data_IF_649224064675
#
_entry.id   IF_649224064675
#
_cell.length_a   1.000
_cell.length_b   1.000
_cell.length_c   1.000
_cell.angle_alpha   90.00
_cell.angle_beta   90.00
_cell.angle_gamma   90.00
#
_symmetry.space_group_name_H-M   'P 1'
#
loop_
_entity.id
_entity.type
_entity.pdbx_description
1 polymer ?
#
# COMPACT_ATOMS: atom_id res chain seq x y z
N UNK A 1 13.13 1.44 1.85
CA UNK A 1 12.02 0.76 1.87
C UNK A 1 10.89 1.23 3.11
N UNK A 2 10.05 1.39 2.67
CA UNK A 2 9.18 2.20 3.23
C UNK A 2 7.60 0.85 3.71
N UNK A 3 7.29 0.67 5.16
CA UNK A 3 6.24 -0.16 4.99
C UNK A 3 4.80 0.73 5.69
N UNK A 4 3.88 0.31 4.46
CA UNK A 4 2.55 0.78 5.01
C UNK A 4 1.43 -0.11 5.60
N UNK A 5 1.12 0.47 6.53
CA UNK A 5 -0.12 -0.57 7.19
C UNK A 5 -1.25 -0.24 6.60
N UNK A 6 -1.57 -1.22 5.61
CA UNK A 6 -3.47 -1.36 5.10
C UNK A 6 -4.11 -1.97 5.88
N UNK A 7 -5.42 -1.79 5.33
CA UNK A 7 -6.55 -1.65 6.52
C UNK A 7 -6.51 -0.90 7.68
N UNK A 8 -5.64 0.51 7.32
CA UNK A 8 -5.84 1.65 8.59
C UNK A 8 -7.28 2.32 8.61
N UNK A 9 -8.46 2.04 7.79
CA UNK A 9 -9.81 2.35 7.80
C UNK A 9 -10.68 1.88 8.93
N UNK A 10 -10.16 1.03 9.35
CA UNK A 10 -10.80 -0.29 10.41
C UNK A 10 -11.69 0.74 11.88
N UNK A 11 -12.50 0.59 12.25
CA UNK A 11 -12.95 1.24 12.87
C UNK A 11 -11.95 1.25 14.57
N UNK A 12 -11.42 0.11 14.87
CA UNK A 12 -10.22 -0.03 15.72
C UNK A 12 -8.89 0.37 15.37
N UNK A 13 -8.56 0.64 14.42
CA UNK A 13 -7.43 1.52 14.70
C UNK A 13 -7.62 2.89 14.77
N UNK A 14 -9.19 3.33 13.94
CA UNK A 14 -9.08 5.29 14.44
C UNK A 14 -9.56 5.27 15.85
N UNK A 15 -10.02 4.56 16.26
CA UNK A 15 -10.22 4.62 17.90
C UNK A 15 -9.18 4.47 18.75
N UNK A 16 -8.18 3.72 18.13
CA UNK A 16 -7.07 3.97 18.86
C UNK A 16 -6.25 4.74 18.91
N UNK A 17 -6.06 5.27 17.37
CA UNK A 17 -5.20 6.45 16.94
C UNK A 17 -5.74 8.04 17.19
N UNK A 18 -6.93 7.62 17.82
CA UNK A 18 -7.83 9.45 18.42
C UNK A 18 -7.10 9.41 19.78
N UNK A 19 -6.97 8.22 20.62
CA UNK A 19 -6.12 7.97 21.85
C UNK A 19 -4.89 7.94 22.34
N UNK A 20 -4.43 7.48 21.19
CA UNK A 20 -2.92 7.21 21.20
C UNK A 20 -1.83 7.83 20.15
N UNK A 21 -2.08 8.96 20.28
CA UNK A 21 -1.26 10.06 19.21
C UNK A 21 0.16 9.35 18.73
N UNK A 22 1.12 9.48 19.87
CA UNK A 22 2.07 8.72 20.06
C UNK A 22 2.84 7.70 19.48
N UNK A 23 1.27 6.85 19.16
CA UNK A 23 1.91 5.63 18.70
C UNK A 23 1.26 5.10 17.47
N UNK A 24 1.07 6.29 16.39
CA UNK A 24 0.85 6.24 15.06
C UNK A 24 1.52 5.68 14.26
N UNK A 25 1.63 4.67 13.23
CA UNK A 25 2.66 4.06 12.64
C UNK A 25 2.97 5.29 11.67
N UNK A 26 4.15 5.47 11.19
CA UNK A 26 4.49 6.88 10.33
C UNK A 26 4.14 6.60 8.26
N UNK A 27 3.79 5.05 8.02
CA UNK A 27 3.18 5.29 7.06
C UNK A 27 1.83 3.94 7.33
N UNK A 28 0.93 4.55 6.56
CA UNK A 28 -0.62 3.89 6.53
C UNK A 28 -1.34 3.94 5.13
N UNK A 29 -1.51 2.85 4.90
CA UNK A 29 -2.75 2.94 3.44
C UNK A 29 -3.95 2.63 3.63
N UNK A 30 -4.89 2.96 3.25
CA UNK A 30 -6.25 3.40 3.44
C UNK A 30 -7.07 2.80 2.02
N UNK A 31 -7.86 1.83 2.08
CA UNK A 31 -9.13 1.47 1.12
C UNK A 31 -9.78 2.77 0.68
N UNK A 32 -10.04 3.14 -0.32
CA UNK A 32 -11.30 4.25 -0.78
C UNK A 32 -12.62 3.79 -0.52
N UNK A 33 -12.72 2.43 -1.38
CA UNK A 33 -13.82 1.69 -0.82
C UNK A 33 -14.30 1.29 0.43
N UNK A 34 -13.63 1.40 1.20
CA UNK A 34 -14.31 1.44 3.01
C UNK A 34 -14.16 3.25 3.47
N UNK A 35 -13.00 3.47 3.28
CA UNK A 35 -12.60 5.08 3.39
C UNK A 35 -14.15 6.30 2.92
N UNK A 36 -14.87 5.72 1.98
CA UNK A 36 -15.60 6.71 1.03
C UNK A 36 -17.00 6.58 2.26
N UNK A 37 -17.19 6.20 2.81
CA UNK A 37 -18.56 6.33 3.85
C UNK A 37 -18.19 7.45 4.87
N UNK A 38 -19.91 8.37 4.82
CA UNK A 38 -18.87 9.84 5.14
C UNK A 38 -18.60 10.17 6.86
N UNK A 39 -18.73 8.93 7.80
CA UNK A 39 -18.49 8.57 9.31
C UNK A 39 -17.08 8.24 9.46
N UNK A 40 -16.52 7.39 8.15
CA UNK A 40 -14.96 7.18 8.05
C UNK A 40 -14.39 7.86 7.36
N UNK A 41 -14.58 8.99 6.32
CA UNK A 41 -14.11 9.49 5.75
C UNK A 41 -13.53 11.07 6.45
N UNK A 42 -14.75 11.45 7.28
CA UNK A 42 -14.68 12.66 8.71
C UNK A 42 -12.87 11.63 9.56
N UNK A 43 -13.98 10.97 9.79
CA UNK A 43 -12.31 10.01 10.61
C UNK A 43 -10.56 10.15 9.87
N UNK A 44 -10.91 9.89 8.81
CA UNK A 44 -9.32 9.85 7.90
C UNK A 44 -9.13 10.98 7.67
N UNK A 45 -9.88 12.28 7.38
CA UNK A 45 -9.78 13.46 7.55
C UNK A 45 -8.98 14.66 8.57
N UNK A 46 -9.09 13.68 9.84
CA UNK A 46 -9.06 14.22 11.11
C UNK A 46 -7.48 13.49 11.79
N UNK A 47 -7.30 12.50 11.03
CA UNK A 47 -6.43 11.60 11.41
C UNK A 47 -4.90 11.70 10.09
N UNK A 48 -5.34 12.13 8.93
CA UNK A 48 -4.44 12.54 7.56
C UNK A 48 -3.57 13.36 8.33
N UNK A 49 -3.53 14.15 9.18
CA UNK A 49 -2.63 15.13 9.04
C UNK A 49 -1.84 14.95 10.29
N UNK A 50 -1.81 13.82 10.95
CA UNK A 50 -0.82 13.61 11.62
C UNK A 50 -0.03 11.87 11.42
N UNK A 51 -0.53 11.63 10.40
CA UNK A 51 0.36 10.67 9.67
C UNK A 51 1.98 10.58 8.44
N UNK A 52 2.64 10.65 8.76
CA UNK A 52 4.04 11.04 8.12
C UNK A 52 3.87 10.91 6.77
N UNK A 53 3.23 9.62 6.00
CA UNK A 53 2.96 9.35 4.61
C UNK A 53 1.67 8.14 4.57
N UNK A 54 0.56 8.85 3.63
CA UNK A 54 -0.42 8.00 3.22
C UNK A 54 -0.29 7.32 1.71
N UNK A 55 -0.63 6.24 1.71
CA UNK A 55 -1.06 5.64 0.45
C UNK A 55 -2.95 5.37 0.61
N UNK A 56 -3.35 5.72 -0.19
CA UNK A 56 -4.91 5.48 -0.84
C UNK A 56 -5.28 4.52 -1.83
N UNK A 57 -5.27 3.20 -1.96
CA UNK A 57 -6.00 2.21 -2.72
C UNK A 57 -7.38 2.05 -3.21
N UNK A 58 -7.23 2.42 -4.24
CA UNK A 58 -8.97 2.02 -4.79
C UNK A 58 -9.75 1.39 -4.56
N UNK A 59 -9.61 -0.15 -3.66
CA UNK A 59 -10.23 -0.83 -3.33
C UNK A 59 -10.93 -1.59 -4.50
N UNK A 60 -10.48 -1.67 -5.64
CA UNK A 60 -10.76 -1.96 -6.51
C UNK A 60 -11.19 -3.53 -6.65
N UNK A 61 -9.86 -4.09 -6.03
CA UNK A 61 -10.45 -6.14 -5.35
C UNK A 61 -11.37 -6.38 -4.51
N UNK A 62 -12.03 -5.52 -4.50
CA UNK A 62 -13.31 -5.72 -3.80
C UNK A 62 -14.37 -5.66 -4.51
N UNK A 63 -14.47 -5.26 -5.77
CA UNK A 63 -15.23 -5.64 -6.63
C UNK A 63 -15.11 -7.02 -7.70
N UNK A 64 -14.35 -7.89 -6.91
CA UNK A 64 -14.16 -8.95 -8.11
C UNK A 64 -15.57 -10.01 -7.47
N UNK A 65 -16.33 -9.93 -6.94
CA UNK A 65 -17.22 -10.51 -6.45
C UNK A 65 -18.80 -9.95 -7.23
N UNK A 66 -18.55 -8.54 -7.29
CA UNK A 66 -19.65 -7.48 -7.73
C UNK A 66 -20.37 -7.89 -8.97
N UNK A 67 -21.65 -8.35 -9.19
CA UNK A 67 -21.93 -8.46 -10.39
C UNK A 67 -22.36 -7.42 -11.69
N UNK A 68 -22.82 -6.12 -10.90
CA UNK A 68 -23.02 -4.72 -11.31
C UNK A 68 -22.97 -3.77 -10.87
N UNK A 69 -21.54 -3.52 -10.94
CA UNK A 69 -20.68 -2.39 -10.93
C UNK A 69 -20.65 -1.48 -11.74
N UNK A 70 -21.09 -0.17 -11.77
CA UNK A 70 -20.49 0.83 -12.38
C UNK A 70 -19.48 1.47 -12.17
N UNK A 71 -18.24 0.85 -12.94
CA UNK A 71 -16.86 1.02 -12.56
C UNK A 71 -16.47 2.58 -13.12
N UNK A 72 -17.21 3.32 -13.99
CA UNK A 72 -17.01 4.77 -14.16
C UNK A 72 -17.39 5.75 -13.18
N UNK A 73 -19.09 5.28 -12.89
CA UNK A 73 -19.39 6.47 -11.75
C UNK A 73 -18.56 6.14 -10.34
N UNK A 74 -18.06 5.09 -10.00
CA UNK A 74 -16.86 4.49 -9.00
C UNK A 74 -15.80 5.50 -9.03
N UNK A 75 -15.11 5.14 -10.79
CA UNK A 75 -13.76 6.28 -10.40
C UNK A 75 -14.22 7.45 -10.73
N UNK A 76 -15.38 8.23 -10.72
CA UNK A 76 -15.63 9.76 -10.89
C UNK A 76 -16.07 9.68 -9.13
N UNK A 77 -16.35 9.14 -8.43
CA UNK A 77 -16.57 9.23 -7.18
C UNK A 77 -15.15 9.13 -6.70
N UNK A 78 -14.20 8.24 -7.04
CA UNK A 78 -12.81 8.08 -6.16
C UNK A 78 -11.91 9.37 -6.40
N UNK A 79 -12.48 10.50 -8.24
CA UNK A 79 -11.81 11.30 -8.66
C UNK A 79 -12.03 12.61 -7.20
N UNK A 80 -13.48 12.38 -6.71
CA UNK A 80 -14.00 13.64 -6.12
C UNK A 80 -13.24 13.16 -4.75
N UNK A 81 -13.12 12.28 -3.98
CA UNK A 81 -12.44 11.94 -3.09
C UNK A 81 -10.82 12.43 -3.21
N UNK A 82 -10.35 11.68 -4.56
CA UNK A 82 -8.80 12.38 -4.56
C UNK A 82 -8.87 13.96 -4.37
N UNK A 83 -9.59 14.91 -4.95
CA UNK A 83 -9.49 16.44 -5.22
C UNK A 83 -10.00 16.80 -3.32
N UNK A 84 -10.30 15.81 -2.92
CA UNK A 84 -10.50 15.98 -1.37
C UNK A 84 -9.50 16.12 -0.07
N UNK A 85 -8.61 14.56 -0.33
CA UNK A 85 -7.96 13.78 0.12
C UNK A 85 -6.40 14.56 -0.46
N UNK A 86 -6.55 14.95 -0.79
CA UNK A 86 -5.08 14.85 -1.56
C UNK A 86 -4.14 16.27 -0.62
N UNK A 87 -3.13 15.64 -0.52
CA UNK A 87 -2.25 16.63 0.86
C UNK A 87 -0.82 16.62 0.62
N UNK A 88 -0.13 16.79 1.28
CA UNK A 88 1.65 16.70 1.05
C UNK A 88 2.03 15.38 1.09
N UNK A 89 1.71 15.09 2.36
CA UNK A 89 1.69 13.79 2.73
C UNK A 89 1.04 12.13 1.83
N UNK A 90 -0.26 12.76 1.10
CA UNK A 90 -0.11 11.32 0.60
C UNK A 90 0.18 11.60 -0.58
N UNK A 91 1.21 10.20 -0.22
CA UNK A 91 2.29 10.12 -1.48
C UNK A 91 1.68 9.15 -2.65
N UNK A 92 0.78 8.66 -2.95
CA UNK A 92 -0.04 8.06 -4.10
C UNK A 92 -1.27 7.58 -4.01
N UNK A 93 -2.24 6.80 -4.94
CA UNK A 93 -2.95 6.87 -5.74
C UNK A 93 -3.34 5.88 -6.20
N UNK A 94 -3.78 4.27 -6.04
CA UNK A 94 -3.22 3.12 -7.25
C UNK A 94 -4.48 3.28 -7.84
N UNK A 95 -4.79 3.27 -8.64
CA UNK A 95 -5.61 3.11 -10.20
C UNK A 95 -6.78 2.32 -10.22
N UNK A 96 -7.73 2.58 -10.52
CA UNK A 96 -8.24 1.20 -10.79
C UNK A 96 -7.76 -0.33 -11.20
N UNK A 97 -7.30 -1.14 -10.10
CA UNK A 97 -7.02 -2.30 -10.32
C UNK A 97 -7.87 -3.76 -10.78
N UNK A 98 -8.58 -3.30 -11.70
CA UNK A 98 -9.77 -4.51 -12.06
C UNK A 98 -9.61 -5.05 -13.40
N UNK A 99 -8.34 -5.21 -14.10
CA UNK A 99 -8.25 -5.66 -15.53
C UNK A 99 -9.00 -6.97 -15.99
N UNK A 100 -9.06 -8.00 -15.35
CA UNK A 100 -9.16 -9.01 -14.82
C UNK A 100 -11.36 -8.77 -15.22
N UNK A 101 -11.63 -8.24 -14.86
CA UNK A 101 -12.80 -7.53 -14.94
C UNK A 101 -13.45 -7.14 -16.28
N UNK A 102 -12.89 -5.77 -16.85
CA UNK A 102 -12.95 -4.99 -17.60
C UNK A 102 -12.13 -4.98 -18.93
N UNK A 103 -10.78 -5.60 -18.76
CA UNK A 103 -9.63 -5.64 -19.52
C UNK A 103 -9.05 -4.05 -19.40
N UNK A 104 -7.65 -4.54 -19.96
CA UNK A 104 -6.55 -3.21 -19.41
C UNK A 104 -6.88 -1.90 -20.49
N UNK A 105 -7.56 -1.97 -21.37
CA UNK A 105 -8.08 -0.98 -22.34
C UNK A 105 -8.96 -0.02 -21.75
N UNK A 106 -9.74 -0.67 -20.61
CA UNK A 106 -10.28 0.14 -20.22
C UNK A 106 -10.38 0.66 -18.49
N UNK A 107 -8.85 -0.34 -18.30
CA UNK A 107 -8.48 0.30 -16.56
C UNK A 107 -7.64 1.65 -17.69
N UNK A 108 -7.23 1.77 -18.70
CA UNK A 108 -6.36 3.12 -18.85
C UNK A 108 -7.70 4.10 -19.09
N UNK A 109 -8.62 3.40 -19.44
CA UNK A 109 -9.87 5.12 -19.52
C UNK A 109 -10.27 5.67 -17.98
N UNK A 110 -10.27 4.29 -17.71
CA UNK A 110 -10.65 4.62 -15.52
C UNK A 110 -9.26 5.43 -15.47
N UNK A 111 -7.65 5.12 -15.31
CA UNK A 111 -6.93 5.88 -15.01
C UNK A 111 -6.77 7.29 -15.44
N UNK A 112 -6.99 7.74 -16.89
CA UNK A 112 -7.22 8.97 -17.54
C UNK A 112 -7.57 10.00 -16.72
N UNK A 113 -9.32 9.27 -16.52
CA UNK A 113 -10.24 10.31 -15.71
C UNK A 113 -9.54 10.57 -14.48
N UNK A 114 -8.49 9.52 -13.94
CA UNK A 114 -8.06 9.76 -12.00
C UNK A 114 -6.89 10.79 -12.49
N UNK A 115 -6.09 10.75 -13.35
CA UNK A 115 -4.68 11.70 -13.61
C UNK A 115 -5.11 13.13 -14.28
N UNK A 116 -6.17 13.49 -14.69
CA UNK A 116 -6.91 14.46 -14.65
C UNK A 116 -6.85 15.56 -13.31
N UNK A 117 -6.91 14.72 -12.52
CA UNK A 117 -6.76 15.48 -10.81
C UNK A 117 -5.74 15.26 -9.79
N UNK A 118 -4.89 14.45 -10.49
CA UNK A 118 -3.40 14.40 -9.61
C UNK A 118 -2.78 13.83 -10.68
N UNK A 119 -1.73 14.09 -9.99
CA UNK A 119 -0.17 13.28 -10.68
C UNK A 119 0.32 12.28 -9.94
N UNK A 120 -0.28 11.90 -8.96
CA UNK A 120 0.30 11.43 -7.66
C UNK A 120 -0.55 10.01 -8.13
N UNK A 121 -1.18 9.62 -9.18
CA UNK A 121 -1.77 8.13 -9.62
C UNK A 121 -0.47 7.07 -9.64
N UNK A 122 -0.34 5.75 -8.96
CA UNK A 122 0.19 4.48 -9.22
C UNK A 122 -0.23 3.62 -9.86
N UNK A 123 0.00 3.53 -10.97
CA UNK A 123 -0.28 2.23 -11.76
C UNK A 123 0.03 0.64 -11.37
N UNK A 124 -0.66 -0.03 -11.65
CA UNK A 124 -0.52 -1.21 -10.81
C UNK A 124 -0.05 -2.10 -12.41
N UNK A 125 0.47 -3.41 -12.14
CA UNK A 125 1.30 -3.83 -13.39
C UNK A 125 0.92 -5.06 -12.89
N UNK A 126 0.53 -6.58 -13.76
CA UNK A 126 -0.37 -7.38 -13.59
C UNK A 126 0.99 -8.21 -14.96
N UNK A 127 0.91 -9.95 -14.17
CA UNK A 127 1.90 -10.79 -15.61
C UNK A 127 1.19 -10.73 -16.78
N UNK A 128 0.00 -10.69 -16.49
CA UNK A 128 -0.87 -11.09 -18.45
C UNK A 128 -0.23 -9.82 -18.79
N UNK A 129 -0.23 -8.85 -18.56
CA UNK A 129 0.37 -7.47 -19.71
C UNK A 129 1.71 -7.31 -20.22
N UNK A 130 2.25 -8.07 -19.61
CA UNK A 130 3.98 -8.52 -20.57
C UNK A 130 4.50 -7.31 -19.72
N UNK A 131 6.46 -7.77 -19.77
CA UNK A 131 7.21 -7.31 -19.07
C UNK A 131 7.52 -6.04 -20.02
N UNK A 132 6.79 -5.70 -21.84
CA UNK A 132 7.13 -4.98 -22.10
C UNK A 132 6.31 -3.57 -21.98
N UNK A 133 5.16 -4.10 -21.10
CA UNK A 133 4.31 -2.72 -20.89
C UNK A 133 5.11 -2.53 -19.10
N UNK A 134 5.53 -3.49 -18.27
CA UNK A 134 5.94 -2.77 -17.36
C UNK A 134 7.30 -2.09 -17.79
N UNK A 135 8.17 -2.12 -18.84
CA UNK A 135 9.10 -0.91 -18.77
C UNK A 135 8.22 0.74 -19.40
N UNK A 136 7.51 0.54 -20.13
CA UNK A 136 6.60 1.56 -20.56
C UNK A 136 5.99 1.99 -19.36
N UNK A 137 5.86 1.66 -18.37
CA UNK A 137 5.13 2.24 -17.44
C UNK A 137 6.06 2.92 -16.56
N UNK A 138 7.20 2.15 -16.11
CA UNK A 138 8.41 2.84 -15.46
C UNK A 138 8.63 4.44 -16.27
N UNK A 139 9.02 4.23 -17.33
CA UNK A 139 9.24 5.60 -18.40
C UNK A 139 7.84 6.52 -18.51
N UNK A 140 6.47 6.36 -18.34
CA UNK A 140 5.85 7.35 -17.67
C UNK A 140 5.45 8.07 -16.70
N UNK A 141 5.93 6.85 -15.71
CA UNK A 141 5.28 7.50 -14.37
C UNK A 141 6.57 7.56 -13.55
N UNK A 142 6.55 8.13 -12.04
CA UNK A 142 7.31 8.28 -11.13
C UNK A 142 7.31 7.24 -10.23
N UNK A 143 6.02 6.35 -10.31
CA UNK A 143 5.49 5.41 -9.12
C UNK A 143 4.65 4.75 -10.05
N UNK A 144 5.18 3.24 -9.64
CA UNK A 144 4.56 2.33 -10.15
C UNK A 144 4.46 1.07 -9.38
N UNK A 145 3.45 -0.07 -9.29
CA UNK A 145 3.15 -0.89 -8.55
C UNK A 145 3.20 -2.00 -9.18
N UNK A 146 3.77 -3.23 -8.61
CA UNK A 146 3.24 -4.62 -8.64
C UNK A 146 2.90 -5.83 -7.59
N UNK A 147 2.16 -6.42 -8.14
CA UNK A 147 1.71 -7.15 -6.23
C UNK A 147 2.81 -8.45 -6.37
N UNK A 148 3.40 -8.34 -4.92
CA UNK A 148 4.10 -10.18 -4.66
C UNK A 148 3.25 -11.14 -4.17
N UNK A 149 1.98 -11.04 -4.39
CA UNK A 149 1.53 -12.13 -4.11
C UNK A 149 1.51 -13.37 -4.67
N UNK A 150 1.17 -14.48 -4.09
CA UNK A 150 1.90 -15.91 -4.88
C UNK A 150 1.06 -15.89 -6.22
N UNK A 151 -0.66 -15.52 -5.87
CA UNK A 151 -1.65 -15.96 -6.67
C UNK A 151 -0.98 -15.16 -8.35
N UNK A 152 -0.11 -13.56 -8.17
CA UNK A 152 0.41 -13.86 -9.28
C UNK A 152 1.27 -14.21 -10.03
N UNK A 153 1.90 -15.55 -9.16
CA UNK A 153 2.83 -16.40 -10.23
C UNK A 153 3.92 -15.66 -10.37
N UNK A 154 4.48 -14.50 -9.74
CA UNK A 154 6.04 -13.96 -9.35
C UNK A 154 6.51 -14.52 -8.43
N UNK A 155 7.72 -15.62 -9.22
CA UNK A 155 8.95 -16.03 -8.51
C UNK A 155 9.53 -14.66 -7.35
N UNK A 156 9.77 -14.76 -6.33
CA UNK A 156 10.34 -13.64 -5.25
C UNK A 156 12.16 -13.17 -5.93
N UNK A 157 12.41 -14.44 -6.43
CA UNK A 157 13.83 -14.15 -7.08
C UNK A 157 14.14 -13.06 -8.47
N UNK A 158 12.73 -13.48 -9.04
CA UNK A 158 11.88 -12.51 -10.62
C UNK A 158 12.08 -11.02 -9.95
N UNK A 159 11.09 -10.66 -8.91
CA UNK A 159 11.16 -9.07 -8.39
C UNK A 159 12.34 -8.29 -8.73
N UNK A 160 13.52 -8.71 -8.42
CA UNK A 160 14.93 -7.70 -8.60
C UNK A 160 14.52 -6.97 -10.00
N UNK A 161 14.34 -7.86 -10.92
CA UNK A 161 14.36 -7.68 -12.56
C UNK A 161 13.17 -6.07 -12.55
N UNK A 162 12.44 -6.32 -11.78
CA UNK A 162 11.43 -5.00 -11.57
C UNK A 162 11.75 -4.03 -10.65
N UNK A 163 12.60 -3.94 -9.76
CA UNK A 163 13.29 -2.79 -9.46
C UNK A 163 14.04 -2.28 -10.33
N UNK A 164 14.89 -2.36 -10.63
CA UNK A 164 16.02 -2.72 -11.30
C UNK A 164 15.93 -1.80 -12.38
N UNK A 165 13.95 -2.08 -13.19
CA UNK A 165 13.95 -1.29 -14.17
C UNK A 165 13.16 -0.39 -13.79
N UNK A 166 12.53 -0.34 -12.59
CA UNK A 166 12.07 1.07 -12.14
C UNK A 166 13.18 1.90 -11.88
N UNK A 167 14.29 1.67 -11.09
CA UNK A 167 15.12 2.23 -10.80
C UNK A 167 16.12 2.65 -11.68
N UNK A 168 16.41 1.96 -12.98
CA UNK A 168 17.19 2.52 -14.29
C UNK A 168 15.79 3.38 -14.70
N UNK A 169 15.00 3.96 -14.63
CA UNK A 169 14.31 4.48 -15.17
C UNK A 169 13.67 6.33 -14.52
N UNK A 170 14.37 5.82 -13.41
CA UNK A 170 14.10 6.97 -12.10
C UNK A 170 12.41 6.52 -11.34
N UNK A 171 12.03 5.65 -11.51
CA UNK A 171 10.78 5.29 -11.25
C UNK A 171 10.84 4.65 -9.69
N UNK A 172 9.80 4.84 -8.74
CA UNK A 172 9.80 4.59 -7.64
C UNK A 172 8.43 3.11 -7.54
N UNK A 173 9.10 2.12 -7.06
CA UNK A 173 8.71 0.89 -7.42
C UNK A 173 7.78 0.47 -5.42
N UNK A 174 6.61 0.32 -5.87
CA UNK A 174 5.97 -0.66 -4.68
C UNK A 174 5.13 -2.03 -4.79
N UNK A 175 5.81 -2.75 -3.86
CA UNK A 175 5.56 -3.78 -3.82
C UNK A 175 4.15 -4.18 -3.17
N UNK A 176 2.60 -4.72 -3.39
CA UNK A 176 1.46 -4.85 -3.37
C UNK A 176 1.92 -6.36 -1.92
N UNK A 177 1.15 -6.40 -1.08
CA UNK A 177 1.67 -7.02 -0.37
C UNK A 177 2.82 -7.73 0.06
N UNK A 178 4.14 -6.73 0.02
CA UNK A 178 5.54 -7.58 -0.23
C UNK A 178 6.44 -7.49 1.16
N UNK A 179 5.50 -8.19 2.18
CA UNK A 179 6.28 -8.12 3.46
C UNK A 179 6.97 -9.46 3.35
N UNK A 180 6.76 -10.32 3.37
CA UNK A 180 7.54 -11.58 3.33
C UNK A 180 9.05 -11.30 3.58
N UNK A 181 9.74 -12.29 4.37
CA UNK A 181 10.86 -11.92 5.00
C UNK A 181 11.94 -11.86 4.05
N UNK A 182 11.71 -12.93 2.74
CA UNK A 182 12.49 -12.61 1.87
C UNK A 182 12.50 -11.53 0.93
N UNK A 183 11.48 -10.72 0.51
CA UNK A 183 11.28 -9.49 0.20
C UNK A 183 12.23 -8.53 0.78
N UNK A 184 11.39 -8.56 2.21
CA UNK A 184 12.09 -7.67 2.99
C UNK A 184 13.64 -7.02 3.14
N UNK A 185 14.37 -8.47 3.21
CA UNK A 185 15.58 -8.81 3.14
C UNK A 185 16.75 -8.93 2.22
N UNK A 186 16.17 -9.32 1.10
CA UNK A 186 16.77 -9.12 -0.42
C UNK A 186 16.12 -8.38 -1.53
N UNK A 187 15.05 -7.80 -1.61
CA UNK A 187 14.23 -6.67 -2.77
C UNK A 187 14.32 -5.41 -2.38
N UNK A 188 14.94 -4.39 -3.26
CA UNK A 188 14.92 -2.95 -3.02
C UNK A 188 13.70 -2.15 -3.55
N UNK A 189 12.54 -2.96 -2.92
CA UNK A 189 11.16 -2.02 -3.06
C UNK A 189 11.61 -0.75 -2.44
N UNK A 190 10.73 0.27 -3.17
CA UNK A 190 10.67 1.41 -2.11
C UNK A 190 9.82 1.23 -1.65
N UNK A 191 8.71 0.88 -1.60
CA UNK A 191 7.60 0.71 -0.80
C UNK A 191 7.20 -0.55 -0.48
N UNK A 192 6.62 -1.37 0.62
CA UNK A 192 5.60 -2.35 0.53
C UNK A 192 4.42 -1.75 1.47
N UNK A 193 3.56 -2.81 1.73
CA UNK A 193 2.68 -2.98 2.37
C UNK A 193 1.90 -4.19 3.08
N UNK A 194 1.51 -4.24 4.00
CA UNK A 194 0.68 -5.29 4.60
C UNK A 194 -0.46 -5.19 5.63
N UNK A 195 -1.53 -5.82 5.56
CA UNK A 195 -2.41 -5.64 6.39
C UNK A 195 -2.09 -6.92 7.60
N UNK A 196 -1.07 -7.83 7.68
CA UNK A 196 -0.71 -8.76 8.57
C UNK A 196 -0.92 -8.37 10.20
N UNK A 197 -0.17 -6.89 10.11
CA UNK A 197 -0.64 -6.45 11.51
C UNK A 197 -1.67 -6.37 12.04
N UNK A 198 -2.99 -5.99 11.20
CA UNK A 198 -4.20 -6.40 11.95
C UNK A 198 -4.81 -8.07 12.26
N UNK A 199 -4.72 -8.80 10.94
CA UNK A 199 -4.81 -10.35 11.49
C UNK A 199 -3.56 -10.72 12.83
N UNK A 200 -2.67 -10.31 13.02
CA UNK A 200 -1.83 -10.88 13.97
C UNK A 200 -2.74 -10.03 15.59
N UNK A 201 -3.07 -8.54 15.13
CA UNK A 201 -4.18 -8.25 16.27
C UNK A 201 -5.41 -9.51 16.67
N UNK A 202 -6.07 -9.85 15.91
CA UNK A 202 -7.30 -10.35 15.68
C UNK A 202 -6.88 -11.76 16.13
N UNK A 203 -5.68 -12.62 15.64
CA UNK A 203 -5.34 -14.18 15.87
C UNK A 203 -4.47 -14.40 17.46
N UNK A 204 -4.74 -12.98 18.02
CA UNK A 204 -3.48 -12.80 19.24
C UNK A 204 -2.25 -13.18 19.20
N UNK A 205 -1.66 -12.70 18.09
CA UNK A 205 0.03 -13.68 17.93
C UNK A 205 0.60 -12.26 18.11
N UNK A 206 1.77 -12.33 19.06
CA UNK A 206 2.67 -11.05 19.17
C UNK A 206 3.83 -11.86 18.90
N UNK A 207 4.79 -11.48 18.16
CA UNK A 207 6.21 -11.92 18.15
C UNK A 207 6.29 -13.41 17.49
N UNK A 208 5.12 -13.90 16.52
CA UNK A 208 4.90 -15.12 16.42
C UNK A 208 4.12 -16.10 17.15
N UNK A 209 4.44 -15.50 18.63
CA UNK A 209 3.81 -16.15 19.59
C UNK A 209 2.69 -16.06 19.82
N UNK A 210 1.90 -17.55 20.52
CA UNK A 210 0.32 -17.30 20.62
C UNK A 210 0.57 -16.77 22.05
N UNK A 211 -0.46 -15.65 22.11
CA UNK A 211 -0.83 -14.67 23.27
C UNK A 211 -2.24 -15.58 23.83
N UNK A 212 -1.64 -15.62 25.14
CA UNK A 212 -3.24 -16.36 25.67
C UNK A 212 -4.51 -15.38 25.36
N UNK A 213 -5.81 -15.43 24.66
CA UNK A 213 -6.32 -14.58 24.20
C UNK A 213 -7.54 -14.34 25.18
N UNK A 214 -7.41 -14.91 26.80
CA UNK A 214 -8.32 -14.06 27.76
C UNK A 214 -7.66 -12.95 28.92
N UNK A 215 -6.35 -13.06 28.30
CA UNK A 215 -5.14 -12.01 28.97
C UNK A 215 -5.45 -10.89 28.50
N UNK A 216 -5.46 -10.35 27.27
CA UNK A 216 -5.73 -9.32 26.56
C UNK A 216 -7.11 -8.78 25.95
N UNK A 217 -6.85 -7.23 26.19
CA UNK A 217 -8.26 -7.18 25.62
C UNK A 217 -7.97 -6.73 23.81
N UNK A 218 -8.77 -6.85 22.59
CA UNK A 218 -8.52 -6.41 21.26
C UNK A 218 -7.74 -4.75 21.36
N UNK A 219 -7.96 -4.03 22.10
CA UNK A 219 -7.12 -2.94 21.96
C UNK A 219 -5.96 -3.19 22.50
N UNK A 220 -5.69 -3.99 23.22
CA UNK A 220 -4.08 -4.12 24.35
C UNK A 220 -3.63 -5.31 22.53
N UNK A 221 -3.77 -5.57 21.90
CA UNK A 221 -3.43 -6.76 21.36
C UNK A 221 -3.01 -5.81 19.70
N UNK A 222 -3.98 -4.87 19.35
CA UNK A 222 -3.95 -4.28 18.52
C UNK A 222 -2.60 -3.24 18.93
N UNK A 223 -2.34 -2.72 19.98
CA UNK A 223 -1.33 -1.40 20.29
C UNK A 223 0.15 -2.29 20.27
N UNK A 224 -0.35 -3.76 20.68
CA UNK A 224 0.74 -4.89 21.23
C UNK A 224 1.56 -4.79 19.64
N UNK A 225 0.47 -5.16 18.52
CA UNK A 225 1.37 -5.52 16.65
C UNK A 225 1.30 -4.01 16.08
N UNK A 226 0.92 -2.98 16.29
CA UNK A 226 0.98 -1.34 15.74
C UNK A 226 2.40 -1.15 16.95
N UNK A 227 2.97 -1.50 17.72
CA UNK A 227 4.29 -1.28 18.09
C UNK A 227 5.31 -2.01 17.40
N UNK A 228 5.32 -3.07 17.21
CA UNK A 228 6.09 -3.87 16.58
C UNK A 228 5.91 -3.72 15.33
N UNK A 229 5.11 -3.72 14.32
CA UNK A 229 5.17 -3.10 13.02
C UNK A 229 6.06 -1.69 12.62
N UNK A 230 5.80 -0.74 13.71
CA UNK A 230 6.46 0.58 14.38
C UNK A 230 8.14 0.41 14.08
N UNK A 231 8.38 -1.05 15.00
CA UNK A 231 9.69 -1.46 15.22
C UNK A 231 10.55 -1.77 13.43
N UNK A 232 9.43 -2.73 13.08
CA UNK A 232 9.92 -2.93 11.47
C UNK A 232 10.15 -1.77 10.88
N UNK A 233 9.14 -1.03 10.81
CA UNK A 233 9.04 0.35 9.37
C UNK A 233 10.71 1.11 10.15
N UNK A 234 11.03 1.08 11.16
CA UNK A 234 12.18 1.78 11.47
C UNK A 234 12.87 1.28 11.44
N UNK A 235 13.46 0.03 11.31
CA UNK A 235 14.25 -0.99 10.97
C UNK A 235 14.55 -1.12 9.76
N UNK A 236 13.54 -1.53 8.54
CA UNK A 236 13.46 -1.68 7.49
C UNK A 236 13.94 -0.35 6.50
N UNK A 237 13.64 0.78 7.05
CA UNK A 237 13.84 1.82 6.27
C UNK A 237 15.37 2.34 6.80
N UNK A 238 15.98 2.27 8.32
CA UNK A 238 17.39 2.29 8.16
C UNK A 238 18.10 1.42 7.43
N UNK A 239 18.26 0.09 7.55
CA UNK A 239 18.63 -1.11 6.73
C UNK A 239 18.77 -0.77 5.37
N UNK A 240 17.74 -0.52 4.42
CA UNK A 240 17.67 -0.11 2.93
C UNK A 240 18.71 1.00 2.33
N UNK A 241 18.36 2.38 3.69
CA UNK A 241 19.15 3.32 3.67
C UNK A 241 20.77 3.27 3.76
N UNK A 242 21.05 2.27 4.67
CA UNK A 242 22.32 1.98 4.84
C UNK A 242 23.21 1.07 3.83
N UNK A 243 22.18 -0.16 3.13
CA UNK A 243 22.54 -0.98 2.56
C UNK A 243 22.85 0.09 0.58
N UNK A 244 21.89 0.74 0.44
CA UNK A 244 22.01 1.41 -0.70
C UNK A 244 23.12 2.21 -0.48
N UNK A 245 23.42 3.03 0.10
CA UNK A 245 24.75 3.40 0.25
C UNK A 245 25.79 2.86 0.32
N UNK A 246 25.96 1.45 0.85
CA UNK A 246 26.88 0.82 0.37
C UNK A 246 27.24 0.32 -0.79
N UNK A 247 26.28 0.26 -1.51
CA UNK A 247 26.21 -0.19 -2.95
C UNK A 247 26.23 1.20 -3.92
N UNK A 248 25.79 2.27 -3.65
CA UNK A 248 26.19 3.28 -4.12
C UNK A 248 27.98 3.89 -4.18
N UNK A 249 28.62 3.70 -3.34
CA UNK A 249 30.12 3.95 -2.79
C UNK A 249 30.67 2.99 -2.59
N UNK A 250 30.51 1.84 -3.91
CA UNK A 250 31.47 0.61 -3.78
C UNK A 250 31.83 -0.12 -2.98
N UNK A 251 30.99 0.26 -1.30
CA UNK A 251 31.56 -0.51 -0.28
C UNK A 251 30.93 -1.68 -0.52
N UNK A 252 30.91 -3.30 -1.01
CA UNK A 252 30.32 -4.17 -0.17
C UNK A 252 31.44 -5.17 0.41
#
# INVERSE_FOLDING_TARGET
MKIYLAASETQAFIDYAKKHTELIPYNHLFSYFYTRQKTKLQNYLTLQPRIQNVLIDSGAHTFHTAQNANFTDYTLAYADFIKKTDKPNVQGYFEMDIDNRIGFKNVLKLRRILEEFTDKIIPVWHKNRGFKKYRKMCRNYNYVSISCLPIEGIPDNDLLKFVEVAHDNDCLIHGLGGTRKFILNHVPFDSVDSASWMFSAVNGRYKSKRIDRNSLTYCEKLALSLLDWRKKQIFYEKYWREKNRRIKYGKI
#
